data_IF_212510687101
#
_entry.id   IF_212510687101
#
_cell.length_a   1.000
_cell.length_b   1.000
_cell.length_c   1.000
_cell.angle_alpha   90.00
_cell.angle_beta   90.00
_cell.angle_gamma   90.00
#
_symmetry.space_group_name_H-M   'P 1'
#
loop_
_entity.id
_entity.type
_entity.pdbx_description
1 polymer ?
#
# COMPACT_ATOMS: atom_id res chain seq x y z
N UNK A 1 13.32 -33.07 4.52
CA UNK A 1 12.97 -31.51 4.59
C UNK A 1 12.04 -31.53 4.78
N UNK A 2 11.28 -30.36 5.86
CA UNK A 2 10.23 -29.96 5.52
C UNK A 2 10.06 -28.60 4.20
N UNK A 3 8.97 -28.72 4.03
CA UNK A 3 8.44 -27.93 3.10
C UNK A 3 8.85 -26.19 3.40
N UNK A 4 9.82 -25.44 2.62
CA UNK A 4 10.16 -24.55 2.89
C UNK A 4 9.26 -23.51 2.37
N UNK A 5 7.98 -22.53 3.61
CA UNK A 5 7.51 -21.50 3.11
C UNK A 5 7.95 -20.41 2.31
N UNK A 6 6.89 -20.09 1.21
CA UNK A 6 7.06 -18.96 0.24
C UNK A 6 7.06 -17.44 0.94
N UNK A 7 7.34 -17.04 0.17
CA UNK A 7 7.35 -15.32 0.68
C UNK A 7 6.20 -14.89 1.07
N UNK A 8 5.07 -15.20 -0.08
CA UNK A 8 3.36 -14.58 0.34
C UNK A 8 3.00 -15.80 1.68
N UNK A 9 2.86 -17.07 1.77
CA UNK A 9 3.15 -17.54 3.02
C UNK A 9 3.91 -16.96 4.08
N UNK A 10 4.87 -16.44 4.17
CA UNK A 10 6.05 -15.82 5.47
C UNK A 10 4.66 -14.35 5.76
N UNK A 11 4.41 -13.40 4.50
CA UNK A 11 3.62 -12.02 5.02
C UNK A 11 2.09 -12.67 5.26
N UNK A 12 1.85 -13.07 4.76
CA UNK A 12 -0.20 -13.54 5.64
C UNK A 12 -0.08 -14.45 6.75
N UNK A 13 1.18 -15.37 7.06
CA UNK A 13 1.33 -15.99 7.65
C UNK A 13 0.91 -17.58 7.30
N UNK A 14 1.51 -18.83 7.48
CA UNK A 14 0.98 -20.31 7.59
C UNK A 14 0.12 -20.60 8.97
N UNK A 15 -0.68 -21.86 8.99
CA UNK A 15 -1.07 -22.57 10.02
C UNK A 15 -0.85 -21.62 11.35
N UNK A 16 -0.54 -20.91 11.69
CA UNK A 16 0.18 -20.35 13.45
C UNK A 16 -1.22 -19.31 13.37
N UNK A 17 -1.19 -19.50 15.43
CA UNK A 17 -2.29 -18.74 15.94
C UNK A 17 -1.95 -17.29 15.88
N UNK A 18 -0.67 -16.83 15.69
CA UNK A 18 -0.33 -15.32 15.52
C UNK A 18 -0.32 -15.20 14.12
N UNK A 19 -0.67 -14.04 13.90
CA UNK A 19 -0.76 -13.87 12.49
C UNK A 19 0.63 -12.30 12.64
N UNK A 20 1.26 -12.16 11.30
CA UNK A 20 2.17 -11.37 11.04
C UNK A 20 1.39 -9.81 10.68
N UNK A 21 2.28 -9.19 11.26
CA UNK A 21 1.56 -7.79 10.82
C UNK A 21 1.39 -7.16 9.44
N UNK A 22 2.02 -7.48 8.49
CA UNK A 22 1.45 -7.39 7.21
C UNK A 22 0.46 -8.51 7.25
N UNK A 23 -0.21 -9.40 7.39
CA UNK A 23 -1.68 -9.91 7.35
C UNK A 23 -3.08 -8.98 7.70
N UNK A 24 -2.84 -8.07 9.18
CA UNK A 24 -3.61 -7.22 9.35
C UNK A 24 -3.81 -6.17 8.40
N UNK A 25 -2.39 -5.89 7.65
CA UNK A 25 -2.26 -4.68 6.83
C UNK A 25 -3.33 -4.97 5.71
N UNK A 26 -3.20 -5.88 5.36
CA UNK A 26 -3.44 -6.09 4.04
C UNK A 26 -4.92 -6.56 3.96
N UNK A 27 -4.97 -7.27 5.12
CA UNK A 27 -6.78 -7.55 5.31
C UNK A 27 -7.19 -5.99 5.49
N UNK A 28 -6.40 -4.77 6.68
CA UNK A 28 -7.36 -3.73 6.52
C UNK A 28 -7.86 -3.04 5.07
N UNK A 29 -6.73 -2.91 4.03
CA UNK A 29 -6.63 -2.70 3.34
C UNK A 29 -7.44 -3.04 2.01
N UNK A 30 -7.85 -4.16 1.94
CA UNK A 30 -8.88 -4.99 1.04
C UNK A 30 -10.16 -4.70 1.73
N UNK A 31 -10.71 -4.54 3.02
CA UNK A 31 -12.01 -4.09 3.93
C UNK A 31 -12.11 -2.79 3.71
N UNK A 32 -11.20 -1.87 4.02
CA UNK A 32 -11.66 -0.60 3.41
C UNK A 32 -11.68 -0.41 1.92
N UNK A 33 -11.00 -1.20 1.36
CA UNK A 33 -11.55 -0.71 -0.12
C UNK A 33 -13.02 -1.57 -0.66
N UNK A 34 -13.08 -2.49 -0.41
CA UNK A 34 -14.20 -3.39 -0.22
C UNK A 34 -15.61 -2.08 0.15
N UNK A 35 -15.68 -2.26 1.29
CA UNK A 35 -16.78 -1.65 2.29
C UNK A 35 -16.58 -0.26 2.23
N UNK A 36 -15.65 0.79 2.24
CA UNK A 36 -15.88 2.19 1.92
C UNK A 36 -15.91 2.51 0.45
N UNK A 37 -15.63 1.73 -0.75
CA UNK A 37 -16.11 1.78 -1.64
C UNK A 37 -17.69 1.46 -2.47
N UNK A 38 -18.18 0.79 -1.69
CA UNK A 38 -19.50 0.47 -1.62
C UNK A 38 -20.21 1.06 -0.85
N UNK A 39 -19.90 1.84 0.20
CA UNK A 39 -20.51 2.86 1.09
C UNK A 39 -20.38 4.48 0.46
N UNK A 40 -18.96 4.99 0.19
CA UNK A 40 -19.26 5.79 -1.08
C UNK A 40 -20.09 6.00 -1.71
N UNK A 41 -20.22 4.72 -2.70
CA UNK A 41 -20.68 4.47 -4.44
C UNK A 41 -22.48 4.49 -3.94
N UNK A 42 -22.91 4.09 -3.09
CA UNK A 42 -24.24 3.61 -3.11
C UNK A 42 -24.85 4.98 -1.77
N UNK A 43 -24.00 5.70 -1.08
CA UNK A 43 -24.39 6.78 -0.20
C UNK A 43 -24.23 8.21 -0.82
N UNK A 44 -23.67 7.87 -1.88
CA UNK A 44 -23.28 9.71 -2.58
C UNK A 44 -23.18 9.66 -4.44
N UNK A 45 -23.35 10.79 -4.96
CA UNK A 45 -23.84 11.22 -6.22
C UNK A 45 -22.17 10.91 -6.76
N UNK A 46 -21.12 10.60 -6.24
CA UNK A 46 -19.67 11.21 -6.66
C UNK A 46 -19.55 10.24 -8.33
N UNK A 47 -18.72 10.52 -9.18
CA UNK A 47 -18.40 9.71 -10.19
C UNK A 47 -17.12 8.72 -9.89
N UNK A 48 -18.36 7.53 -10.53
CA UNK A 48 -17.10 6.15 -10.08
C UNK A 48 -16.01 6.44 -10.05
N UNK A 49 -15.38 6.53 -11.30
CA UNK A 49 -13.94 6.63 -11.09
C UNK A 49 -12.76 7.41 -10.79
N UNK A 50 -13.81 8.93 -9.82
CA UNK A 50 -13.37 9.62 -8.61
C UNK A 50 -13.45 8.85 -7.40
N UNK A 51 -14.69 7.92 -7.60
CA UNK A 51 -14.57 7.46 -5.89
C UNK A 51 -13.80 6.00 -5.82
N UNK A 52 -13.58 5.42 -6.74
CA UNK A 52 -12.52 3.96 -7.06
C UNK A 52 -10.98 4.40 -7.08
N UNK A 53 -10.74 5.38 -7.91
CA UNK A 53 -9.27 5.46 -7.62
C UNK A 53 -9.34 6.45 -6.24
N UNK A 54 -9.82 7.52 -5.18
CA UNK A 54 -9.49 7.86 -4.42
C UNK A 54 -9.21 6.65 -3.38
N UNK A 55 -9.91 6.03 -3.13
CA UNK A 55 -10.78 4.48 -2.33
C UNK A 55 -9.42 3.71 -2.52
N UNK A 56 -9.00 3.76 -3.75
CA UNK A 56 -8.09 2.51 -3.98
C UNK A 56 -6.40 3.14 -3.06
N UNK A 57 -6.60 4.45 -3.46
CA UNK A 57 -5.22 4.82 -3.03
C UNK A 57 -4.78 5.23 -1.84
N UNK A 58 -6.18 5.80 -0.76
CA UNK A 58 -6.44 6.08 0.83
C UNK A 58 -6.70 4.29 0.85
N UNK A 59 -7.00 3.24 0.53
CA UNK A 59 -6.73 1.93 1.53
C UNK A 59 -5.47 1.14 1.84
N UNK A 60 -4.61 1.85 0.37
CA UNK A 60 -3.67 1.35 -0.10
C UNK A 60 -2.59 2.36 0.86
N UNK A 61 -2.50 3.70 1.52
CA UNK A 61 -2.04 4.38 2.54
C UNK A 61 -2.51 3.77 3.22
N UNK A 62 -3.50 3.34 4.29
CA UNK A 62 -4.43 3.08 5.61
C UNK A 62 -3.35 1.49 5.45
N UNK A 63 -3.01 0.68 4.44
CA UNK A 63 -2.57 -0.47 4.75
C UNK A 63 -1.10 0.15 5.29
N UNK A 64 -0.28 0.64 4.71
CA UNK A 64 0.97 1.13 4.84
C UNK A 64 0.57 1.63 6.54
N UNK A 65 0.16 2.61 7.02
CA UNK A 65 0.25 2.86 8.15
C UNK A 65 -0.32 1.93 9.23
N UNK A 66 -1.41 1.09 9.12
CA UNK A 66 -1.80 -0.40 9.72
C UNK A 66 -0.57 -0.88 10.50
N UNK A 67 0.15 -1.16 9.11
CA UNK A 67 1.59 -2.33 8.92
C UNK A 67 2.48 -1.26 9.85
N UNK A 68 2.55 -0.13 9.96
CA UNK A 68 3.32 0.77 10.72
C UNK A 68 3.37 0.78 12.44
N UNK A 69 2.07 0.83 12.57
CA UNK A 69 1.34 0.55 14.26
C UNK A 69 1.63 -0.58 14.51
N UNK A 70 1.33 -1.76 13.77
CA UNK A 70 1.08 -3.16 14.67
C UNK A 70 3.02 -3.72 13.92
N UNK A 71 3.97 -3.28 13.65
CA UNK A 71 5.16 -3.68 13.28
C UNK A 71 6.25 -2.21 14.44
N UNK A 72 5.28 -1.28 14.48
CA UNK A 72 5.97 -0.49 15.19
C UNK A 72 6.82 0.44 14.62
N UNK A 73 6.93 0.46 13.34
CA UNK A 73 7.13 1.03 12.50
C UNK A 73 6.99 2.94 12.10
N UNK A 74 6.90 4.07 12.92
CA UNK A 74 6.14 5.24 13.26
C UNK A 74 6.50 5.60 12.21
N UNK A 75 7.66 5.55 11.36
CA UNK A 75 7.96 6.75 10.34
C UNK A 75 6.83 6.14 9.08
N UNK A 76 6.33 4.99 8.97
CA UNK A 76 5.06 4.94 7.93
C UNK A 76 3.89 5.19 8.24
N UNK A 77 4.06 6.04 9.28
CA UNK A 77 2.82 6.60 9.74
C UNK A 77 2.36 7.46 8.92
N UNK A 78 3.36 8.41 8.02
CA UNK A 78 3.17 9.42 7.57
C UNK A 78 2.31 9.16 6.62
N UNK A 79 1.47 7.78 5.96
CA UNK A 79 0.82 7.66 4.98
C UNK A 79 -0.66 7.91 5.68
N UNK A 80 -0.77 7.94 6.86
CA UNK A 80 -2.14 8.96 7.50
C UNK A 80 -2.30 9.86 6.34
N UNK A 81 -1.54 11.16 6.21
CA UNK A 81 -1.62 11.97 5.57
C UNK A 81 -1.89 12.05 4.42
N UNK A 82 -1.23 10.79 3.87
CA UNK A 82 -1.17 10.49 2.23
C UNK A 82 -3.02 9.94 1.84
N UNK A 83 -3.29 9.34 3.25
CA UNK A 83 -4.54 9.02 3.32
C UNK A 83 -5.75 10.18 3.21
N UNK A 84 -5.55 10.73 4.34
CA UNK A 84 -6.14 12.18 4.41
C UNK A 84 -6.52 12.88 2.92
N UNK A 85 -4.83 12.80 2.19
CA UNK A 85 -5.15 13.84 0.85
C UNK A 85 -5.99 13.43 0.00
N UNK A 86 -6.18 11.97 -0.02
CA UNK A 86 -7.03 10.90 -1.01
C UNK A 86 -8.31 11.03 -0.57
N UNK A 87 -8.55 10.76 0.65
CA UNK A 87 -9.77 10.90 0.69
C UNK A 87 -10.74 12.40 0.78
N UNK A 88 -10.01 13.57 1.10
CA UNK A 88 -10.37 15.06 1.33
C UNK A 88 -10.55 15.06 -0.21
N UNK A 89 -10.61 14.68 -1.13
CA UNK A 89 -10.18 14.71 -2.81
C UNK A 89 -11.92 14.41 -2.86
N UNK A 90 -12.36 13.23 -2.18
CA UNK A 90 -14.12 13.33 -2.23
C UNK A 90 -15.17 14.13 -1.84
N UNK A 91 -14.72 14.99 -1.03
CA UNK A 91 -15.17 15.82 -0.32
C UNK A 91 -15.27 17.21 -0.93
N UNK A 92 -13.81 17.36 -1.32
CA UNK A 92 -13.33 18.61 -2.07
C UNK A 92 -12.71 18.34 -3.48
N UNK A 93 -13.00 18.68 -4.64
CA UNK A 93 -12.39 18.17 -5.56
C UNK A 93 -11.71 19.32 -6.65
N UNK A 94 -11.12 20.15 -6.16
CA UNK A 94 -10.62 20.97 -6.22
C UNK A 94 -9.10 20.79 -7.35
N UNK A 95 -8.40 21.51 -8.00
CA UNK A 95 -7.49 21.31 -8.73
C UNK A 95 -6.48 20.89 -7.66
N UNK A 96 -5.84 22.05 -6.76
CA UNK A 96 -4.61 21.89 -6.00
C UNK A 96 -4.87 20.28 -5.00
N UNK A 97 -6.28 19.35 -5.35
CA UNK A 97 -6.59 18.39 -4.77
C UNK A 97 -5.41 16.57 -5.54
N UNK A 98 -5.36 17.32 -6.91
CA UNK A 98 -4.75 16.50 -7.66
C UNK A 98 -3.19 16.27 -7.55
N UNK A 99 -2.97 17.44 -7.08
CA UNK A 99 -1.33 17.42 -6.85
C UNK A 99 -1.09 16.97 -5.51
N UNK A 100 -1.55 17.41 -4.58
CA UNK A 100 -1.43 16.24 -3.28
C UNK A 100 -1.82 14.64 -3.67
N UNK A 101 -2.81 14.57 -4.27
CA UNK A 101 -2.57 13.19 -4.83
C UNK A 101 -1.56 12.62 -5.16
N UNK A 102 -0.83 13.16 -6.04
CA UNK A 102 0.26 12.73 -6.87
C UNK A 102 1.21 12.64 -6.01
N UNK A 103 1.28 13.41 -4.89
CA UNK A 103 2.61 13.57 -3.67
C UNK A 103 2.03 12.50 -2.78
N UNK A 104 0.88 12.04 -2.61
CA UNK A 104 0.09 10.80 -1.58
C UNK A 104 0.77 9.47 -2.45
N UNK A 105 0.17 9.23 -3.38
CA UNK A 105 0.87 8.08 -4.49
C UNK A 105 2.20 7.64 -4.55
N UNK A 106 3.31 9.23 -4.58
CA UNK A 106 4.63 8.39 -4.78
C UNK A 106 5.01 8.11 -2.80
N UNK A 107 4.94 8.97 -2.67
CA UNK A 107 5.25 8.83 -1.09
C UNK A 107 4.31 7.16 -0.63
N UNK A 108 3.10 6.57 -0.53
CA UNK A 108 2.69 5.48 -0.41
C UNK A 108 3.29 4.47 -1.05
N UNK A 109 3.90 5.19 -2.66
CA UNK A 109 4.53 3.60 -3.54
C UNK A 109 6.63 3.72 -3.03
N UNK A 110 6.46 4.56 -2.38
CA UNK A 110 7.94 4.79 -1.62
C UNK A 110 7.76 3.73 -0.29
N UNK A 111 6.78 4.38 0.14
CA UNK A 111 6.56 3.55 1.61
C UNK A 111 6.69 1.91 1.54
N UNK A 112 5.79 1.70 0.27
CA UNK A 112 5.60 0.16 0.12
C UNK A 112 6.39 -0.36 -0.54
N UNK A 113 7.29 0.01 -1.43
CA UNK A 113 8.47 -0.35 -1.74
C UNK A 113 9.79 -0.84 -0.48
N UNK A 114 9.64 0.09 0.88
CA UNK A 114 10.57 -0.12 1.38
C UNK A 114 9.92 -1.29 2.29
N UNK A 115 8.76 -1.38 2.63
CA UNK A 115 8.32 -2.26 3.62
C UNK A 115 8.46 -3.71 2.84
N UNK A 116 7.63 -3.71 1.67
CA UNK A 116 8.38 -5.13 0.83
C UNK A 116 9.80 -5.40 1.07
N UNK A 117 10.53 -4.76 0.90
CA UNK A 117 12.30 -4.65 0.39
C UNK A 117 12.50 -5.08 1.76
N UNK A 118 11.86 -4.53 2.90
CA UNK A 118 12.53 -5.25 4.45
C UNK A 118 11.78 -6.33 4.41
N UNK A 119 10.69 -6.51 4.80
CA UNK A 119 10.12 -7.60 4.71
C UNK A 119 10.88 -9.42 3.87
N UNK A 120 11.08 -8.68 2.62
CA UNK A 120 11.98 -9.76 1.82
C UNK A 120 13.41 -10.02 2.88
N UNK A 121 13.87 -9.17 3.22
CA UNK A 121 15.16 -9.19 3.80
C UNK A 121 15.08 -10.24 5.31
N UNK A 122 14.05 -9.92 5.59
CA UNK A 122 13.48 -10.60 6.96
C UNK A 122 13.32 -12.40 6.53
N UNK A 123 12.49 -12.01 5.85
CA UNK A 123 12.43 -13.61 5.14
C UNK A 123 13.32 -14.53 4.59
N UNK A 124 14.71 -13.76 4.13
CA UNK A 124 15.40 -14.56 3.52
C UNK A 124 16.52 -15.03 4.42
N UNK A 125 16.52 -14.03 5.80
CA UNK A 125 17.62 -14.16 7.13
C UNK A 125 17.06 -15.48 7.78
N UNK A 126 15.54 -15.06 8.21
CA UNK A 126 14.30 -15.96 8.67
C UNK A 126 14.64 -17.34 8.03
N UNK A 127 14.86 -17.92 7.02
CA UNK A 127 14.03 -19.06 6.55
C UNK A 127 15.28 -19.72 5.43
N UNK A 128 16.02 -19.02 5.39
CA UNK A 128 17.64 -19.33 4.45
C UNK A 128 18.73 -18.99 5.43
N UNK A 129 18.62 -17.99 6.42
CA UNK A 129 19.96 -17.36 7.27
C UNK A 129 21.21 -16.41 6.38
N UNK A 130 20.46 -16.28 5.19
CA UNK A 130 21.23 -15.59 3.89
C UNK A 130 21.18 -13.83 4.46
N UNK A 131 21.82 -13.42 4.96
CA UNK A 131 22.40 -12.18 5.16
C UNK A 131 22.72 -11.03 4.19
N UNK A 132 23.24 -11.44 3.13
CA UNK A 132 23.50 -11.06 2.13
C UNK A 132 22.68 -11.10 0.85
N UNK A 133 21.43 -11.38 1.19
CA UNK A 133 20.54 -11.24 0.32
C UNK A 133 19.98 -9.86 0.02
N UNK A 134 19.90 -9.52 -1.62
CA UNK A 134 19.93 -8.75 -1.90
C UNK A 134 17.83 -8.46 -2.35
N UNK A 135 17.50 -7.36 -2.63
CA UNK A 135 15.99 -7.23 -2.59
C UNK A 135 16.23 -7.69 -4.46
N UNK A 136 14.88 -8.41 -4.87
CA UNK A 136 14.27 -8.87 -5.93
C UNK A 136 14.05 -8.10 -6.74
N UNK A 137 14.75 -7.49 -7.88
CA UNK A 137 14.79 -6.72 -9.15
C UNK A 137 13.34 -6.26 -9.15
N UNK A 138 12.30 -7.95 -9.10
CA UNK A 138 11.06 -7.32 -9.14
C UNK A 138 10.52 -6.18 -8.54
N UNK A 139 10.30 -6.40 -7.14
CA UNK A 139 10.44 -5.25 -6.16
C UNK A 139 10.24 -3.66 -6.91
N UNK A 140 11.57 -3.45 -7.17
CA UNK A 140 11.92 -2.45 -7.86
C UNK A 140 11.61 -2.01 -9.00
N UNK A 141 11.43 -3.10 -10.03
CA UNK A 141 11.14 -2.70 -11.25
C UNK A 141 9.54 -2.24 -11.20
N UNK A 142 8.57 -3.34 -10.53
CA UNK A 142 7.22 -3.07 -10.35
C UNK A 142 6.75 -1.58 -9.69
N UNK A 143 7.91 -0.98 -8.70
CA UNK A 143 7.57 0.06 -8.09
C UNK A 143 7.89 1.09 -9.29
N UNK A 144 9.00 1.20 -9.85
CA UNK A 144 9.56 2.02 -11.09
C UNK A 144 8.58 2.15 -12.12
N UNK A 145 7.47 0.99 -12.06
CA UNK A 145 7.01 1.34 -13.92
C UNK A 145 5.62 1.83 -13.47
N UNK A 146 5.50 1.27 -11.81
CA UNK A 146 4.27 2.19 -11.11
C UNK A 146 3.91 3.55 -11.07
N UNK A 147 5.47 4.31 -10.78
CA UNK A 147 5.42 5.46 -10.78
C UNK A 147 6.11 6.27 -12.18
N UNK A 148 6.50 5.13 -13.19
CA UNK A 148 6.66 6.08 -14.65
C UNK A 148 4.86 6.43 -14.79
N UNK A 149 4.15 4.76 -14.86
CA UNK A 149 2.48 5.49 -15.33
C UNK A 149 1.69 6.38 -14.98
N UNK A 150 2.01 6.40 -13.57
CA UNK A 150 1.27 7.84 -12.87
C UNK A 150 1.83 9.12 -14.05
N UNK A 151 3.30 9.25 -13.60
CA UNK A 151 4.08 10.50 -14.86
C UNK A 151 3.72 10.49 -15.85
N UNK A 152 3.14 9.50 -16.78
CA UNK A 152 2.81 9.70 -18.37
C UNK A 152 1.36 10.14 -18.05
N UNK A 153 0.67 9.52 -17.38
CA UNK A 153 -1.24 9.85 -17.12
C UNK A 153 -1.27 11.03 -16.65
N UNK A 154 0.32 11.71 -16.03
CA UNK A 154 -0.13 13.11 -15.09
C UNK A 154 0.57 13.94 -16.36
N UNK A 155 1.27 13.81 -17.02
CA UNK A 155 1.71 14.34 -18.27
C UNK A 155 0.53 14.39 -19.69
N UNK A 156 -0.51 13.28 -19.77
CA UNK A 156 -1.42 13.53 -20.60
C UNK A 156 -2.59 13.81 -20.53
N UNK A 157 -2.59 14.36 -19.13
CA UNK A 157 -4.27 15.12 -18.60
C UNK A 157 -3.66 16.83 -18.58
N UNK A 158 -2.32 17.33 -18.83
CA UNK A 158 -2.17 18.43 -19.07
C UNK A 158 -2.00 19.12 -20.09
#
# INVERSE_FOLDING_TARGET
MSPKISFSQYLVGHASLERPPFFYAYAGMWLHLIVGSALVLFFTSLPFILTITSMTIGSFCLGIAIYGLFSREYGLLLNLASYASSMGRLVYPRDMSSIFLVIAILAALVSGYFLLSREYRRYNINIFDDRTCRVPAWISITMGMVVVLICVYGLYLV
#
